data_IF_571245268105
#
_entry.id   IF_571245268105
#
_cell.length_a   1.000
_cell.length_b   1.000
_cell.length_c   1.000
_cell.angle_alpha   90.00
_cell.angle_beta   90.00
_cell.angle_gamma   90.00
#
_symmetry.space_group_name_H-M   'P 1'
#
loop_
_entity.id
_entity.type
_entity.pdbx_description
1 polymer ?
#
# COMPACT_ATOMS: atom_id res chain seq x y z
N UNK A 1 -9.66 4.27 -5.18
CA UNK A 1 -10.14 3.64 -3.77
C UNK A 1 -9.24 2.99 -2.92
N UNK A 2 -8.77 2.39 -1.67
CA UNK A 2 -8.19 1.82 -1.49
C UNK A 2 -8.54 0.64 -1.38
N UNK A 3 -9.94 0.32 -0.55
CA UNK A 3 -10.90 -0.76 -0.86
C UNK A 3 -10.88 -1.71 -2.36
N UNK A 4 -10.79 -1.03 -3.62
CA UNK A 4 -10.78 -1.34 -4.66
C UNK A 4 -9.34 -2.75 -4.77
N UNK A 5 -8.18 -1.98 -4.66
CA UNK A 5 -6.47 -2.50 -4.36
C UNK A 5 -6.85 -3.19 -3.52
N UNK A 6 -7.20 -3.02 -2.04
CA UNK A 6 -7.12 -4.65 -1.19
C UNK A 6 -7.63 -5.59 -1.61
N UNK A 7 -8.70 -5.34 -2.39
CA UNK A 7 -9.66 -6.54 -2.84
C UNK A 7 -8.80 -7.31 -4.17
N UNK A 8 -8.55 -6.42 -4.79
CA UNK A 8 -7.56 -6.84 -5.86
C UNK A 8 -6.15 -8.27 -5.26
N UNK A 9 -5.89 -7.54 -4.64
CA UNK A 9 -4.65 -8.23 -3.48
C UNK A 9 -4.75 -9.60 -3.24
N UNK A 10 -6.42 -9.49 -2.39
CA UNK A 10 -6.86 -10.81 -1.63
C UNK A 10 -6.99 -11.74 -2.89
N UNK A 11 -7.66 -11.39 -3.76
CA UNK A 11 -8.30 -12.33 -4.77
C UNK A 11 -7.51 -12.35 -5.74
N UNK A 12 -6.44 -11.88 -5.73
CA UNK A 12 -5.06 -12.02 -6.71
C UNK A 12 -3.70 -13.25 -6.47
N UNK A 13 -3.48 -12.89 -5.25
CA UNK A 13 -1.91 -12.61 -4.39
C UNK A 13 -1.86 -13.31 -3.31
N UNK A 14 -2.67 -12.62 -2.34
CA UNK A 14 -3.02 -12.81 -0.59
C UNK A 14 -3.87 -13.26 -0.14
N UNK A 15 -4.05 -14.76 0.07
CA UNK A 15 -5.42 -14.97 0.87
C UNK A 15 -5.56 -15.30 2.23
N UNK A 16 -5.07 -13.73 2.54
CA UNK A 16 -5.67 -13.69 4.01
C UNK A 16 -6.74 -12.51 3.96
N UNK A 17 -6.59 -11.97 5.56
CA UNK A 17 -7.58 -11.06 5.88
C UNK A 17 -7.42 -9.52 5.29
N UNK A 18 -8.66 -8.69 4.84
CA UNK A 18 -8.47 -7.60 4.28
C UNK A 18 -7.55 -6.17 5.35
N UNK A 19 -8.06 -6.29 6.48
CA UNK A 19 -7.25 -5.56 7.56
C UNK A 19 -5.93 -5.97 7.66
N UNK A 20 -5.33 -6.70 7.07
CA UNK A 20 -3.91 -7.02 7.13
C UNK A 20 -3.30 -6.44 5.71
N UNK A 21 -3.95 -6.14 4.98
CA UNK A 21 -3.75 -5.87 3.49
C UNK A 21 -3.42 -4.14 3.87
N UNK A 22 -4.80 -3.61 4.40
CA UNK A 22 -5.07 -2.32 4.32
C UNK A 22 -4.25 -1.62 5.42
N UNK A 23 -3.61 -2.07 6.99
CA UNK A 23 -3.01 -1.81 7.56
C UNK A 23 -1.66 -1.72 6.97
N UNK A 24 -1.20 -2.87 6.29
CA UNK A 24 0.12 -2.56 5.30
C UNK A 24 0.44 -1.86 4.92
N UNK A 25 -0.68 -1.13 3.66
CA UNK A 25 -0.98 -0.19 2.82
C UNK A 25 -0.74 0.92 3.53
N UNK A 26 -1.56 1.24 4.62
CA UNK A 26 -1.36 2.39 5.49
C UNK A 26 0.10 2.87 5.87
N UNK A 27 0.99 1.80 6.47
CA UNK A 27 1.94 2.06 7.19
C UNK A 27 3.10 1.86 6.23
N UNK A 28 2.89 1.99 5.33
CA UNK A 28 4.16 2.09 3.70
C UNK A 28 3.31 3.56 3.28
N UNK A 29 2.78 4.36 3.73
CA UNK A 29 2.42 5.88 3.46
C UNK A 29 2.47 6.93 4.75
N UNK A 30 3.25 6.03 5.62
CA UNK A 30 3.65 6.94 6.95
C UNK A 30 4.91 7.20 7.38
N UNK A 31 5.15 8.70 7.35
CA UNK A 31 6.71 9.08 7.17
C UNK A 31 7.26 8.86 8.44
N UNK A 32 6.30 8.72 9.27
CA UNK A 32 6.99 9.24 10.56
C UNK A 32 7.30 7.50 10.88
N UNK A 33 6.75 6.50 10.55
CA UNK A 33 7.31 5.25 10.59
C UNK A 33 8.04 4.59 9.29
N UNK A 34 8.44 5.31 8.23
CA UNK A 34 9.42 5.13 7.28
C UNK A 34 10.23 6.28 6.60
N UNK A 35 11.33 5.94 6.76
CA UNK A 35 12.39 7.35 6.31
C UNK A 35 12.03 7.65 4.72
N UNK A 36 11.24 6.69 3.93
CA UNK A 36 10.95 6.37 2.69
C UNK A 36 9.76 5.29 2.55
N UNK A 37 8.81 6.64 1.89
CA UNK A 37 7.00 5.61 1.73
C UNK A 37 6.81 5.11 0.22
N UNK A 38 6.00 4.17 0.51
CA UNK A 38 6.09 3.67 -0.59
C UNK A 38 4.86 3.52 -1.36
N UNK A 39 3.76 4.10 -0.41
CA UNK A 39 2.87 4.42 -1.02
C UNK A 39 2.75 5.92 -0.61
N UNK A 40 1.72 6.45 -1.68
CA UNK A 40 1.23 8.14 -1.47
C UNK A 40 -0.27 7.70 -1.15
N UNK A 41 -0.86 8.19 -0.52
CA UNK A 41 -1.95 8.03 0.41
C UNK A 41 -2.99 9.34 0.53
N UNK A 42 -4.21 9.23 -0.14
CA UNK A 42 -5.11 10.68 0.30
C UNK A 42 -5.92 10.42 1.07
N UNK A 43 -6.72 10.97 2.07
CA UNK A 43 -7.50 10.73 3.44
C UNK A 43 -6.85 10.67 4.19
N UNK A 44 -7.67 10.36 5.25
CA UNK A 44 -6.82 10.28 7.00
C UNK A 44 -5.55 8.71 6.80
N UNK A 45 -4.61 9.07 7.14
CA UNK A 45 -3.61 7.63 7.05
C UNK A 45 -3.30 7.79 8.76
N UNK A 46 -3.65 7.99 9.51
CA UNK A 46 -3.88 7.83 11.02
C UNK A 46 -2.57 9.08 11.25
N UNK A 47 -2.42 8.95 12.61
CA UNK A 47 -1.29 10.32 13.01
C UNK A 47 0.03 9.55 14.23
N UNK A 48 0.77 10.33 13.98
CA UNK A 48 1.72 10.02 15.58
C UNK A 48 1.84 10.07 16.30
N UNK A 49 0.36 10.30 17.01
CA UNK A 49 -0.38 9.90 18.45
C UNK A 49 -0.95 8.45 18.15
N UNK A 50 -0.94 7.50 17.34
CA UNK A 50 -1.54 6.62 17.33
C UNK A 50 -2.85 6.82 17.15
N UNK A 51 -3.53 8.07 16.41
CA UNK A 51 -4.75 7.93 15.62
C UNK A 51 -5.28 6.55 14.41
N UNK A 52 -6.11 5.63 14.52
CA UNK A 52 -6.47 5.29 13.60
C UNK A 52 -6.62 6.01 12.17
N UNK A 53 -5.85 5.06 10.45
CA UNK A 53 -6.24 5.81 9.57
C UNK A 53 -8.01 5.23 9.23
N UNK A 54 -8.40 6.70 8.26
CA UNK A 54 -10.04 5.98 7.96
C UNK A 54 -10.16 4.65 7.55
N UNK A 55 -11.18 4.26 7.71
CA UNK A 55 -11.73 3.25 6.54
C UNK A 55 -11.26 3.13 4.94
N UNK A 56 -10.81 2.22 4.98
CA UNK A 56 -10.69 2.12 3.32
C UNK A 56 -11.48 2.32 2.26
N UNK A 57 -12.56 2.57 2.61
CA UNK A 57 -13.75 3.66 1.74
C UNK A 57 -13.63 5.22 1.36
N UNK A 58 -12.96 5.14 2.05
CA UNK A 58 -12.72 6.66 2.12
C UNK A 58 -11.00 7.07 1.83
N UNK A 59 -10.16 6.69 1.80
CA UNK A 59 -8.74 6.56 1.09
C UNK A 59 -8.48 6.29 0.26
N UNK A 60 -7.88 6.52 -0.36
CA UNK A 60 -6.91 6.05 -2.42
C UNK A 60 -5.49 6.44 -1.76
N UNK A 61 -5.30 5.70 -2.44
CA UNK A 61 -3.46 5.15 -2.49
C UNK A 61 -3.15 4.80 -3.71
N UNK A 62 -1.93 5.30 -4.13
CA UNK A 62 -1.43 5.09 -5.35
C UNK A 62 0.61 5.04 -5.26
N UNK A 63 1.29 4.41 -5.90
CA UNK A 63 2.43 4.38 -5.89
C UNK A 63 3.21 5.28 -5.43
N UNK A 64 4.53 5.54 -5.03
CA UNK A 64 5.02 6.57 -4.62
C UNK A 64 6.06 6.69 -5.72
N UNK A 65 6.52 7.73 -6.08
CA UNK A 65 7.85 7.77 -7.29
C UNK A 65 9.30 6.62 -7.04
N UNK A 66 9.40 6.61 -5.36
CA UNK A 66 10.11 5.92 -5.13
C UNK A 66 10.19 4.07 -5.63
N UNK A 67 8.58 4.00 -5.28
CA UNK A 67 8.00 2.61 -5.92
C UNK A 67 8.12 2.47 -7.45
N UNK A 68 8.44 3.11 -7.95
CA UNK A 68 8.23 2.86 -9.39
C UNK A 68 9.76 2.29 -9.84
N UNK A 69 10.85 2.80 -8.92
CA UNK A 69 12.30 2.52 -9.09
C UNK A 69 12.61 1.43 -8.49
N UNK A 70 11.45 0.44 -7.36
CA UNK A 70 11.17 -1.33 -7.16
C UNK A 70 10.45 -2.45 -7.88
N UNK A 71 10.01 -1.00 -9.39
CA UNK A 71 9.38 -2.32 -10.00
C UNK A 71 9.72 -1.77 -11.62
N UNK A 72 11.05 -1.34 -11.53
CA UNK A 72 11.85 -0.85 -12.87
C UNK A 72 12.23 -1.98 -13.54
N UNK A 73 11.59 -2.51 -14.76
CA UNK A 73 12.22 -3.51 -15.62
C UNK A 73 11.29 -4.81 -15.21
N UNK A 74 10.53 -4.89 -14.73
CA UNK A 74 9.90 -6.18 -13.97
C UNK A 74 9.58 -6.97 -15.21
N UNK A 75 9.02 -6.38 -16.35
CA UNK A 75 8.24 -6.86 -17.52
C UNK A 75 9.29 -7.45 -18.29
N UNK A 76 10.88 -6.99 -18.33
CA UNK A 76 11.82 -7.65 -18.79
C UNK A 76 12.44 -8.96 -18.57
N UNK A 77 11.61 -9.85 -18.11
CA UNK A 77 12.53 -11.41 -17.53
C UNK A 77 13.63 -10.90 -16.78
N UNK A 78 14.12 -9.82 -15.46
CA UNK A 78 14.69 -9.91 -14.74
C UNK A 78 14.32 -10.48 -13.31
N UNK A 79 13.46 -11.38 -12.94
CA UNK A 79 13.48 -11.75 -12.15
C UNK A 79 12.61 -12.93 -12.41
N UNK A 80 12.39 -14.37 -11.96
CA UNK A 80 11.60 -15.62 -12.40
C UNK A 80 9.72 -15.32 -11.52
N UNK A 81 9.27 -15.48 -11.86
CA UNK A 81 7.71 -15.50 -11.60
C UNK A 81 7.57 -16.80 -11.11
N UNK A 82 6.62 -17.19 -9.99
CA UNK A 82 6.37 -18.33 -9.60
C UNK A 82 4.66 -18.43 -10.01
#
# INVERSE_FOLDING_TARGET
>A
KSAKTVGDVIGQYHPHGDSSVYDAMVRLSQDWKLRHVLIEMHGNNGSIDNDPPAAMRYTEAKLSQLSEELLRDINKETVAFI
#
